data_IF_193970308785
#
_entry.id   IF_193970308785
#
_cell.length_a   1.000
_cell.length_b   1.000
_cell.length_c   1.000
_cell.angle_alpha   90.00
_cell.angle_beta   90.00
_cell.angle_gamma   90.00
#
_symmetry.space_group_name_H-M   'P 1'
#
loop_
_entity.id
_entity.type
_entity.pdbx_description
1 polymer ?
#
# COMPACT_ATOMS: atom_id res chain seq x y z
N UNK A 1 -31.17 7.72 34.99
CA UNK A 1 -29.79 7.32 34.87
C UNK A 1 -30.65 5.94 33.31
N UNK A 2 -31.11 5.20 33.40
CA UNK A 2 -30.96 4.29 32.31
C UNK A 2 -31.07 4.44 30.61
N UNK A 3 -31.88 5.43 30.31
CA UNK A 3 -31.75 6.21 29.50
C UNK A 3 -30.88 6.85 28.30
N UNK A 4 -30.00 7.24 29.56
CA UNK A 4 -28.67 8.49 29.25
C UNK A 4 -27.60 6.77 28.85
N UNK A 5 -27.19 5.98 29.33
CA UNK A 5 -26.26 4.83 29.15
C UNK A 5 -26.87 4.17 28.22
N UNK A 6 -28.17 4.08 27.10
CA UNK A 6 -28.52 3.52 25.61
C UNK A 6 -27.66 4.91 24.79
N UNK A 7 -28.03 5.57 24.97
CA UNK A 7 -27.77 6.76 24.20
C UNK A 7 -25.70 7.11 23.98
N UNK A 8 -24.74 6.67 25.30
CA UNK A 8 -23.90 6.49 25.20
C UNK A 8 -23.16 5.29 24.27
N UNK A 9 -23.69 4.33 24.55
CA UNK A 9 -23.85 3.11 23.44
C UNK A 9 -24.31 3.55 22.49
N UNK A 10 -25.05 4.14 22.16
CA UNK A 10 -25.16 4.49 20.59
C UNK A 10 -24.42 4.90 20.04
N UNK A 11 -24.06 6.37 20.60
CA UNK A 11 -23.20 7.20 20.31
C UNK A 11 -21.65 6.87 20.23
N UNK A 12 -21.32 5.72 20.93
CA UNK A 12 -19.88 4.63 21.08
C UNK A 12 -20.10 3.66 19.63
N UNK A 13 -21.27 3.01 19.53
CA UNK A 13 -21.18 1.85 18.10
C UNK A 13 -21.60 3.12 16.81
N UNK A 14 -22.12 4.34 17.34
CA UNK A 14 -21.93 5.48 16.04
C UNK A 14 -20.60 5.40 15.17
N UNK A 15 -19.60 5.80 16.14
CA UNK A 15 -18.26 6.17 16.20
C UNK A 15 -17.96 4.89 15.46
N UNK A 16 -18.25 3.60 15.95
CA UNK A 16 -17.22 2.45 15.39
C UNK A 16 -18.13 1.44 14.14
N UNK A 17 -18.60 2.76 13.20
CA UNK A 17 -19.43 2.75 11.93
C UNK A 17 -18.21 2.32 11.07
N UNK A 18 -17.93 0.61 10.57
CA UNK A 18 -17.26 0.45 9.39
C UNK A 18 -17.45 0.64 8.23
N UNK A 19 -18.62 1.10 7.86
CA UNK A 19 -18.75 1.69 6.60
C UNK A 19 -18.33 3.38 6.50
N UNK A 20 -17.55 3.77 7.04
CA UNK A 20 -17.01 5.03 6.99
C UNK A 20 -15.92 4.84 6.20
N UNK A 21 -15.26 5.51 5.26
CA UNK A 21 -14.35 5.15 4.36
C UNK A 21 -13.03 6.16 5.68
N UNK A 22 -11.65 5.14 5.62
CA UNK A 22 -10.55 5.31 6.05
C UNK A 22 -10.17 6.78 6.12
N UNK A 23 -9.54 7.13 7.19
CA UNK A 23 -8.74 8.55 7.18
C UNK A 23 -7.47 8.39 6.70
N UNK A 24 -7.14 9.77 5.70
CA UNK A 24 -5.73 9.75 4.99
C UNK A 24 -4.32 8.87 5.68
N UNK A 25 -4.33 9.09 7.08
CA UNK A 25 -3.17 8.10 7.70
C UNK A 25 -3.82 7.05 7.45
N UNK A 26 -4.87 6.54 7.63
CA UNK A 26 -5.13 4.94 7.57
C UNK A 26 -4.55 4.20 6.02
N UNK A 27 -5.45 5.25 4.67
CA UNK A 27 -5.25 5.07 3.64
C UNK A 27 -3.46 4.80 3.36
N UNK A 28 -2.52 5.61 3.62
CA UNK A 28 -1.85 6.03 3.58
C UNK A 28 -0.66 4.21 4.33
N UNK A 29 -1.10 4.58 5.05
CA UNK A 29 -0.28 3.45 6.01
C UNK A 29 -0.80 2.00 5.33
N UNK A 30 -2.09 1.39 5.31
CA UNK A 30 -2.22 0.08 4.22
C UNK A 30 -1.54 0.22 2.77
N UNK A 31 -1.91 1.38 2.35
CA UNK A 31 -1.12 1.33 1.16
C UNK A 31 0.60 1.29 0.70
N UNK A 32 1.12 2.06 2.03
CA UNK A 32 2.28 1.86 1.53
C UNK A 32 2.72 0.30 1.76
N UNK A 33 1.94 -0.17 3.16
CA UNK A 33 2.28 -1.71 3.05
C UNK A 33 2.27 -2.77 2.31
N UNK A 34 1.02 -2.22 1.10
CA UNK A 34 0.58 -3.14 0.26
C UNK A 34 1.99 -2.91 -0.92
N UNK A 35 2.26 -1.54 -0.80
CA UNK A 35 2.99 -1.48 -1.60
C UNK A 35 4.78 -1.96 -1.16
N UNK A 36 5.12 -2.02 -0.85
CA UNK A 36 6.34 -2.67 0.03
C UNK A 36 5.85 -4.01 0.30
N UNK A 37 5.14 -4.95 0.18
CA UNK A 37 4.64 -6.18 -0.05
C UNK A 37 4.86 -6.68 -1.30
N UNK A 38 4.46 -5.74 -2.82
CA UNK A 38 4.51 -6.26 -4.00
C UNK A 38 6.18 -5.84 -4.43
N UNK A 39 7.03 -5.21 -3.68
CA UNK A 39 8.33 -4.80 -3.97
C UNK A 39 9.10 -6.15 -3.66
N UNK A 40 8.75 -6.51 -2.35
CA UNK A 40 9.29 -8.02 -2.02
C UNK A 40 8.67 -9.11 -2.20
N UNK A 41 7.93 -9.42 -2.95
CA UNK A 41 7.26 -10.55 -3.16
C UNK A 41 6.99 -11.30 -4.62
N UNK A 42 7.02 -9.78 -5.14
CA UNK A 42 6.50 -9.79 -6.69
C UNK A 42 8.03 -9.92 -7.96
N UNK A 43 8.23 -11.23 -8.29
CA UNK A 43 9.54 -11.19 -8.95
C UNK A 43 8.74 -11.50 -10.90
N UNK A 44 9.85 -11.10 -11.40
CA UNK A 44 9.60 -11.46 -13.03
C UNK A 44 11.05 -12.42 -13.36
N UNK A 45 11.09 -12.84 -14.40
CA UNK A 45 12.00 -13.80 -15.48
C UNK A 45 11.69 -12.45 -16.65
N UNK A 46 12.68 -12.04 -17.48
CA UNK A 46 12.32 -11.56 -18.20
C UNK A 46 12.74 -12.26 -19.09
N UNK A 47 12.13 -12.04 -20.27
CA UNK A 47 12.36 -13.03 -21.77
C UNK A 47 14.04 -13.60 -21.98
N UNK A 48 13.97 -14.92 -21.91
CA UNK A 48 15.33 -15.38 -22.04
C UNK A 48 16.38 -14.97 -22.96
N UNK A 49 17.38 -13.79 -22.96
CA UNK A 49 18.09 -13.83 -23.87
C UNK A 49 18.82 -15.28 -24.48
N UNK A 50 18.91 -15.36 -25.98
CA UNK A 50 19.03 -15.74 -26.80
C UNK A 50 20.79 -17.05 -25.95
N UNK A 51 21.20 -16.93 -25.26
CA UNK A 51 22.14 -17.38 -24.60
C UNK A 51 22.00 -18.61 -23.61
N UNK A 52 21.54 -19.95 -24.22
CA UNK A 52 21.26 -20.93 -24.28
C UNK A 52 22.00 -21.81 -22.89
N UNK A 53 23.09 -20.70 -21.79
CA UNK A 53 23.91 -20.98 -20.87
C UNK A 53 23.86 -20.38 -19.72
N UNK A 54 22.43 -19.48 -19.40
CA UNK A 54 22.66 -18.31 -18.50
C UNK A 54 21.87 -18.97 -17.57
N UNK A 55 21.98 -18.97 -16.11
CA UNK A 55 21.17 -18.86 -15.05
C UNK A 55 19.80 -17.91 -15.31
N UNK A 56 18.68 -18.45 -14.98
CA UNK A 56 17.44 -17.81 -15.45
C UNK A 56 17.54 -16.26 -14.35
N UNK A 57 17.59 -15.13 -14.91
CA UNK A 57 17.40 -13.76 -14.24
C UNK A 57 16.52 -13.80 -13.37
N UNK A 58 16.03 -13.88 -12.28
CA UNK A 58 14.67 -13.62 -12.11
C UNK A 58 14.74 -12.08 -10.79
N UNK A 59 14.38 -11.24 -11.22
CA UNK A 59 14.62 -9.76 -10.74
C UNK A 59 12.79 -9.54 -10.02
N UNK A 60 13.31 -8.40 -9.36
CA UNK A 60 11.94 -7.74 -8.67
C UNK A 60 10.99 -7.10 -9.42
N UNK A 61 9.96 -7.28 -9.40
CA UNK A 61 8.77 -6.85 -10.54
C UNK A 61 8.63 -5.24 -10.56
N UNK A 62 8.75 -4.49 -9.29
CA UNK A 62 8.58 -3.33 -8.76
C UNK A 62 10.15 -2.83 -7.77
N UNK A 63 10.35 -1.60 -8.08
CA UNK A 63 11.30 -0.89 -7.21
C UNK A 63 10.89 0.01 -6.52
N UNK A 64 11.72 0.75 -5.69
CA UNK A 64 11.16 2.35 -4.82
C UNK A 64 12.21 2.88 -5.07
N UNK A 65 12.27 3.92 -6.32
CA UNK A 65 13.48 5.23 -6.15
C UNK A 65 13.20 6.39 -5.63
N UNK A 66 14.14 7.32 -4.92
CA UNK A 66 13.77 8.65 -4.66
C UNK A 66 14.70 9.44 -5.90
N UNK A 67 13.59 10.29 -6.70
CA UNK A 67 14.55 11.17 -7.57
C UNK A 67 14.26 12.28 -7.37
N UNK A 68 15.71 12.87 -7.57
CA UNK A 68 15.11 14.68 -7.47
C UNK A 68 15.47 15.25 -9.00
N UNK A 69 14.28 16.14 -9.14
CA UNK A 69 13.81 16.60 -10.33
C UNK A 69 14.29 17.94 -10.13
N UNK A 70 15.26 18.91 -11.63
CA UNK A 70 15.55 20.08 -11.33
C UNK A 70 14.33 20.42 -11.59
N UNK A 71 13.57 22.05 -11.56
CA UNK A 71 12.89 22.75 -12.60
C UNK A 71 13.48 23.34 -13.49
N UNK A 72 13.54 23.12 -14.40
CA UNK A 72 14.04 23.73 -15.68
C UNK A 72 13.02 24.87 -16.24
N UNK A 73 14.06 25.95 -16.29
CA UNK A 73 13.32 27.62 -16.16
C UNK A 73 13.09 27.60 -17.49
N UNK A 74 11.68 27.63 -17.67
CA UNK A 74 10.96 28.08 -19.03
C UNK A 74 10.94 29.25 -19.54
#
# INVERSE_FOLDING_TARGET
MKKQKIRQVRHLVKKQDSTRPWGQDAHAKVGSRLIELFIETAHIQPPASQSGDSTPEIRPAFTHEMRTVAREQQ
#
